data_IF_272064109287
#
_entry.id   IF_272064109287
#
_cell.length_a   1.000
_cell.length_b   1.000
_cell.length_c   1.000
_cell.angle_alpha   90.00
_cell.angle_beta   90.00
_cell.angle_gamma   90.00
#
_symmetry.space_group_name_H-M   'P 1'
#
loop_
_entity.id
_entity.type
_entity.pdbx_description
1 polymer ?
#
# COMPACT_ATOMS: atom_id res chain seq x y z
N UNK A 1 -58.65 8.53 -16.34
CA UNK A 1 -59.63 8.69 -14.96
C UNK A 1 -59.23 7.52 -13.99
N UNK A 2 -58.80 7.92 -13.01
CA UNK A 2 -58.68 6.95 -11.64
C UNK A 2 -57.32 6.42 -11.60
N UNK A 3 -57.18 7.80 -10.26
CA UNK A 3 -56.20 7.47 -8.95
C UNK A 3 -56.75 6.49 -8.05
N UNK A 4 -56.26 5.86 -7.24
CA UNK A 4 -55.14 5.68 -5.97
C UNK A 4 -55.00 4.44 -5.54
N UNK A 5 -54.09 4.16 -4.92
CA UNK A 5 -53.40 3.71 -3.69
C UNK A 5 -52.46 2.08 -3.62
N UNK A 6 -51.62 2.23 -3.36
CA UNK A 6 -50.83 1.36 -3.12
C UNK A 6 -48.79 1.47 -2.18
N UNK A 7 -49.37 2.04 -1.02
CA UNK A 7 -48.30 2.54 -0.53
C UNK A 7 -47.97 0.87 0.19
N UNK A 8 -46.63 0.72 0.26
CA UNK A 8 -46.12 -0.79 0.81
C UNK A 8 -44.74 -0.20 1.12
N UNK A 9 -44.56 0.08 2.79
CA UNK A 9 -43.62 -0.24 3.68
C UNK A 9 -42.74 -1.27 3.91
N UNK A 10 -41.40 -1.27 3.54
CA UNK A 10 -40.52 -2.41 3.62
C UNK A 10 -39.47 -2.11 4.65
N UNK A 11 -39.50 -1.59 5.41
CA UNK A 11 -38.40 -2.48 6.83
C UNK A 11 -37.26 -2.54 6.41
N UNK A 12 -36.47 -0.76 7.12
CA UNK A 12 -35.18 -0.71 7.26
C UNK A 12 -34.56 -2.24 8.34
N UNK A 13 -33.46 -3.09 7.81
CA UNK A 13 -32.82 -3.90 8.26
C UNK A 13 -31.51 -3.77 9.03
N UNK A 14 -31.44 -2.93 9.80
CA UNK A 14 -30.21 -2.72 10.76
C UNK A 14 -29.62 -4.38 11.13
N UNK A 15 -28.36 -4.51 10.09
CA UNK A 15 -27.83 -6.00 11.03
C UNK A 15 -26.66 -5.28 12.08
N UNK A 16 -27.39 -5.90 12.95
CA UNK A 16 -26.30 -5.71 14.41
C UNK A 16 -25.36 -6.37 14.43
N UNK A 17 -24.11 -5.95 14.66
CA UNK A 17 -22.73 -6.58 14.95
C UNK A 17 -23.17 -6.56 16.94
N UNK A 18 -23.21 -7.95 16.99
CA UNK A 18 -23.02 -8.20 18.52
C UNK A 18 -21.50 -8.90 18.92
N UNK A 19 -21.55 -8.37 19.73
CA UNK A 19 -19.75 -8.29 20.14
C UNK A 19 -19.74 -9.73 21.38
N UNK A 20 -18.46 -10.52 21.19
CA UNK A 20 -17.94 -11.28 22.50
C UNK A 20 -16.58 -11.65 22.11
N UNK A 21 -15.38 -11.70 22.74
CA UNK A 21 -15.19 -11.30 23.55
C UNK A 21 -13.83 -12.03 23.70
N UNK A 22 -12.84 -10.97 24.57
CA UNK A 22 -11.18 -11.98 24.80
C UNK A 22 -10.86 -11.22 25.24
N UNK A 23 -10.63 -10.49 26.87
CA UNK A 23 -9.94 -9.70 27.40
C UNK A 23 -8.60 -9.93 28.07
N UNK A 24 -7.81 -8.82 28.87
CA UNK A 24 -6.68 -8.93 29.93
C UNK A 24 -5.77 -7.38 29.40
N UNK A 25 -6.72 -6.39 29.74
CA UNK A 25 -6.84 -5.80 31.40
C UNK A 25 -5.60 -5.67 31.57
N UNK A 26 -5.10 -4.40 31.81
CA UNK A 26 -3.95 -3.50 32.45
C UNK A 26 -3.31 -3.77 33.46
N UNK A 27 -2.40 -3.50 33.76
CA UNK A 27 -0.86 -3.59 34.49
C UNK A 27 -0.53 -1.82 35.09
N UNK A 28 -1.90 -1.96 35.87
CA UNK A 28 -1.61 -0.68 36.94
C UNK A 28 0.31 0.01 37.44
N UNK A 29 0.74 1.21 37.27
CA UNK A 29 2.07 1.84 37.77
C UNK A 29 1.95 1.08 39.11
N UNK A 30 2.78 0.51 39.77
CA UNK A 30 3.37 0.16 41.10
C UNK A 30 4.42 0.70 41.53
N UNK A 31 4.98 1.52 42.34
CA UNK A 31 5.75 2.04 42.80
C UNK A 31 6.77 0.67 43.34
N UNK A 32 8.25 0.92 42.83
CA UNK A 32 9.38 -0.07 42.65
C UNK A 32 10.66 0.77 42.69
N UNK A 33 11.00 1.36 43.85
CA UNK A 33 12.40 1.88 44.46
C UNK A 33 13.33 0.57 44.45
N UNK A 34 13.95 0.30 43.11
CA UNK A 34 15.41 -0.61 43.31
C UNK A 34 16.36 -0.44 42.95
N UNK A 35 17.06 0.25 43.60
CA UNK A 35 18.69 0.37 43.68
C UNK A 35 19.75 -0.12 42.48
N UNK A 36 19.48 1.52 42.40
CA UNK A 36 21.39 1.98 41.55
C UNK A 36 22.25 0.80 42.55
N UNK A 37 22.61 -0.52 41.93
CA UNK A 37 24.39 -0.91 41.85
C UNK A 37 24.85 -2.15 40.48
N UNK A 38 24.80 -1.66 39.67
CA UNK A 38 26.79 -1.98 39.58
C UNK A 38 26.98 -1.35 38.05
N UNK A 39 28.49 -1.14 37.94
CA UNK A 39 29.05 -0.22 37.05
C UNK A 39 29.47 -1.71 36.51
N UNK A 40 29.33 -2.10 35.06
CA UNK A 40 30.11 -2.64 34.38
C UNK A 40 30.16 -2.81 32.72
N UNK A 41 30.99 -1.68 32.72
CA UNK A 41 31.36 -1.36 31.16
C UNK A 41 31.30 -2.92 30.04
N UNK A 42 30.48 -3.11 29.39
CA UNK A 42 30.83 -4.70 28.69
C UNK A 42 31.70 -3.49 27.28
N UNK A 43 32.73 -4.38 27.12
CA UNK A 43 33.32 -3.33 25.74
C UNK A 43 32.03 -3.71 24.51
N UNK A 44 32.39 -2.77 23.76
CA UNK A 44 31.54 -2.01 22.81
C UNK A 44 32.42 -3.30 21.52
N UNK A 45 32.14 -4.62 21.25
CA UNK A 45 32.28 -4.75 20.20
C UNK A 45 31.40 -4.78 18.99
N UNK A 46 32.60 -3.60 18.21
CA UNK A 46 31.85 -3.82 16.47
C UNK A 46 30.97 -4.89 16.02
N UNK A 47 29.58 -4.30 16.23
CA UNK A 47 29.31 -5.83 15.45
C UNK A 47 29.73 -5.52 13.96
N UNK A 48 30.03 -6.79 13.08
CA UNK A 48 30.52 -6.66 11.55
C UNK A 48 29.01 -5.57 10.81
N UNK A 49 29.80 -5.05 10.26
CA UNK A 49 28.71 -4.63 8.96
C UNK A 49 28.09 -5.64 8.10
N UNK A 50 26.45 -5.49 8.45
CA UNK A 50 25.45 -6.43 7.55
C UNK A 50 26.33 -6.31 6.05
N UNK A 51 26.34 -7.88 5.15
CA UNK A 51 27.06 -7.75 3.94
C UNK A 51 26.52 -6.63 3.30
N UNK A 52 26.98 -5.52 3.07
CA UNK A 52 25.95 -4.83 1.77
C UNK A 52 26.04 -6.00 0.75
N UNK A 53 24.31 -6.05 -0.14
CA UNK A 53 24.22 -7.36 -0.80
C UNK A 53 24.94 -6.67 -2.73
N UNK A 54 25.47 -7.45 -2.79
CA UNK A 54 26.34 -6.80 -4.29
C UNK A 54 24.97 -7.02 -5.41
N UNK A 55 25.31 -6.51 -6.19
CA UNK A 55 24.67 -6.13 -7.51
C UNK A 55 24.74 -7.34 -7.92
N UNK A 56 24.14 -8.49 -8.19
CA UNK A 56 24.59 -9.37 -9.53
C UNK A 56 23.98 -9.49 -10.80
N UNK A 57 24.62 -8.86 -11.87
CA UNK A 57 23.82 -8.23 -13.02
C UNK A 57 23.68 -10.02 -13.51
N UNK A 58 22.47 -9.80 -14.37
CA UNK A 58 21.37 -10.84 -14.49
C UNK A 58 22.05 -11.29 -15.45
N UNK A 59 22.57 -13.05 -15.55
CA UNK A 59 22.76 -13.84 -16.62
C UNK A 59 21.67 -14.02 -17.53
N UNK A 60 21.84 -13.17 -18.75
CA UNK A 60 20.45 -13.58 -19.33
C UNK A 60 20.69 -14.96 -20.71
N UNK A 61 20.28 -15.58 -20.76
CA UNK A 61 20.01 -16.31 -21.71
C UNK A 61 19.07 -16.08 -22.94
N UNK A 62 19.74 -16.67 -24.26
CA UNK A 62 19.39 -16.44 -25.46
C UNK A 62 18.01 -16.21 -25.69
N UNK A 63 17.39 -17.87 -25.62
CA UNK A 63 15.90 -17.89 -25.13
C UNK A 63 15.65 -17.85 -23.65
N UNK A 64 14.19 -17.39 -23.78
CA UNK A 64 13.42 -17.00 -21.90
C UNK A 64 12.97 -18.29 -21.53
N UNK A 65 13.63 -18.79 -20.51
CA UNK A 65 13.16 -19.95 -20.31
C UNK A 65 11.91 -19.93 -19.28
N UNK A 66 10.96 -21.10 -19.26
CA UNK A 66 9.67 -20.61 -19.02
C UNK A 66 9.48 -22.36 -18.01
N UNK A 67 9.44 -22.48 -16.28
CA UNK A 67 8.90 -23.11 -15.89
C UNK A 67 7.75 -23.89 -16.22
N UNK A 68 6.91 -25.08 -16.35
CA UNK A 68 5.42 -25.16 -16.54
C UNK A 68 5.19 -25.58 -15.18
N UNK A 69 6.03 -25.62 -14.12
CA UNK A 69 5.23 -26.33 -12.71
C UNK A 69 4.15 -25.78 -12.76
N UNK A 70 2.96 -26.25 -12.26
CA UNK A 70 2.10 -25.37 -11.50
C UNK A 70 1.91 -25.38 -10.04
N UNK A 71 1.70 -24.56 -9.34
CA UNK A 71 1.40 -24.14 -7.99
C UNK A 71 0.79 -25.06 -6.89
N UNK A 72 1.41 -25.99 -5.93
CA UNK A 72 0.67 -26.66 -5.36
C UNK A 72 -0.33 -26.83 -5.25
N UNK A 73 -1.18 -27.78 -4.75
CA UNK A 73 -2.69 -27.95 -4.70
C UNK A 73 -2.95 -27.31 -2.72
N UNK A 74 -1.93 -26.98 -2.26
CA UNK A 74 -2.13 -26.85 -0.98
C UNK A 74 -2.46 -25.05 -0.78
N UNK A 75 -1.94 -25.00 -1.95
CA UNK A 75 -1.72 -23.16 -1.96
C UNK A 75 -3.06 -22.74 -2.86
N UNK A 76 -3.25 -22.28 -1.74
CA UNK A 76 -5.24 -21.67 -2.99
C UNK A 76 -4.76 -20.45 -3.92
N UNK A 77 -5.16 -20.45 -4.92
CA UNK A 77 -5.38 -19.33 -5.85
C UNK A 77 -5.51 -17.97 -5.41
N UNK A 78 -4.97 -17.17 -6.12
CA UNK A 78 -5.16 -15.88 -6.21
C UNK A 78 -5.02 -15.11 -7.50
N UNK A 79 -5.93 -14.19 -7.82
CA UNK A 79 -5.88 -13.55 -9.04
C UNK A 79 -4.77 -12.20 -9.20
N UNK A 80 -4.34 -12.09 -9.77
CA UNK A 80 -2.68 -11.54 -10.17
C UNK A 80 -3.46 -10.07 -10.45
N UNK A 81 -2.96 -9.23 -9.88
CA UNK A 81 -3.06 -7.29 -10.29
C UNK A 81 -3.72 -7.16 -11.63
N UNK A 82 -2.21 -7.83 -12.74
CA UNK A 82 -2.83 -7.57 -14.42
C UNK A 82 -2.57 -6.30 -14.61
N UNK A 83 -1.41 -5.56 -13.74
CA UNK A 83 -1.38 -4.11 -14.21
C UNK A 83 0.13 -3.88 -14.73
N UNK A 84 0.36 -3.16 -15.41
CA UNK A 84 1.73 -2.28 -16.48
C UNK A 84 1.93 -1.67 -15.23
N UNK A 85 3.81 -1.08 -15.18
CA UNK A 85 4.39 -0.58 -14.46
C UNK A 85 3.76 1.38 -13.92
N UNK A 86 3.51 1.61 -15.39
CA UNK A 86 2.91 2.75 -15.28
C UNK A 86 1.56 3.23 -14.44
N UNK A 87 0.52 2.49 -14.44
CA UNK A 87 -0.76 2.40 -13.58
C UNK A 87 -0.36 1.71 -12.45
N UNK A 88 0.17 0.67 -12.11
CA UNK A 88 0.68 0.21 -10.46
C UNK A 88 1.40 1.48 -9.95
N UNK A 89 2.47 1.97 -10.58
CA UNK A 89 3.32 3.53 -9.89
C UNK A 89 1.41 4.84 -9.65
N UNK A 90 1.55 5.22 -11.00
CA UNK A 90 0.56 5.95 -10.73
C UNK A 90 -0.63 5.80 -9.09
N UNK A 91 -1.00 4.51 -8.60
CA UNK A 91 -1.89 3.99 -7.89
C UNK A 91 -0.95 3.60 -6.68
N UNK A 92 0.53 3.82 -6.46
CA UNK A 92 1.50 3.31 -5.62
C UNK A 92 0.90 3.95 -4.37
N UNK A 93 0.76 5.05 -4.13
CA UNK A 93 0.20 6.52 -3.26
C UNK A 93 -0.90 5.81 -2.40
N UNK A 94 -1.69 5.68 -3.33
CA UNK A 94 -3.29 5.37 -2.68
C UNK A 94 -3.15 3.77 -2.11
N UNK A 95 -2.76 2.89 -2.87
CA UNK A 95 -2.29 1.30 -1.96
C UNK A 95 -1.34 1.42 -0.86
N UNK A 96 -0.49 2.43 -1.00
CA UNK A 96 0.26 2.34 0.52
C UNK A 96 -0.95 2.83 1.77
N UNK A 97 -2.03 4.15 1.46
CA UNK A 97 -2.92 4.48 2.47
C UNK A 97 -3.62 3.82 2.52
N UNK A 98 -4.59 2.47 1.44
CA UNK A 98 -5.62 1.75 1.92
C UNK A 98 -5.25 0.68 2.49
N UNK A 99 -3.75 -0.04 1.75
CA UNK A 99 -3.78 -1.38 1.96
C UNK A 99 -2.23 -1.01 3.18
N UNK A 100 -2.00 -0.31 4.02
CA UNK A 100 -1.04 -0.24 5.00
C UNK A 100 -1.29 -1.51 5.78
N UNK A 101 -1.80 -1.79 6.40
CA UNK A 101 -1.79 -2.80 7.75
C UNK A 101 -1.54 -4.23 6.69
N UNK A 102 -1.78 -4.53 5.38
CA UNK A 102 -1.98 -6.10 5.06
C UNK A 102 -0.22 -5.84 4.58
N UNK A 103 0.45 -4.56 4.29
CA UNK A 103 1.41 -4.35 3.73
C UNK A 103 2.61 -4.44 5.04
N UNK A 104 2.14 -3.94 6.04
CA UNK A 104 3.13 -3.75 7.32
C UNK A 104 3.20 -5.28 7.76
N UNK A 105 2.06 -6.18 7.67
CA UNK A 105 2.14 -7.72 8.32
C UNK A 105 2.94 -7.90 7.56
N UNK A 106 2.90 -8.16 6.25
CA UNK A 106 3.56 -8.80 5.46
C UNK A 106 5.32 -8.38 5.55
N UNK A 107 5.11 -7.46 5.72
CA UNK A 107 6.81 -6.89 5.95
C UNK A 107 7.30 -7.18 7.24
N UNK A 108 6.35 -7.56 8.24
CA UNK A 108 6.43 -8.35 9.88
C UNK A 108 6.76 -9.86 9.66
N UNK A 109 5.65 -10.33 9.05
CA UNK A 109 6.20 -11.99 8.89
C UNK A 109 7.21 -12.14 8.11
N UNK A 110 8.09 -10.67 6.93
CA UNK A 110 8.91 -11.71 6.35
C UNK A 110 10.36 -11.26 7.21
N UNK A 111 10.31 -10.68 8.15
CA UNK A 111 11.55 -10.35 9.12
C UNK A 111 11.54 -11.35 10.43
N UNK A 112 9.97 -12.36 10.40
CA UNK A 112 10.34 -12.60 12.00
C UNK A 112 10.86 -14.36 10.98
N UNK A 113 10.58 -14.47 9.55
CA UNK A 113 10.85 -15.69 8.74
C UNK A 113 11.80 -15.89 7.50
N UNK A 114 13.07 -15.88 7.55
CA UNK A 114 13.35 -16.05 6.48
C UNK A 114 12.58 -16.99 5.02
N UNK A 115 11.76 -17.84 5.61
CA UNK A 115 11.05 -18.99 4.65
C UNK A 115 9.95 -18.16 3.77
N UNK A 116 9.80 -18.05 2.48
CA UNK A 116 8.56 -17.59 1.69
C UNK A 116 7.79 -18.40 1.68
N UNK A 117 7.10 -19.39 1.96
CA UNK A 117 6.12 -20.55 2.05
C UNK A 117 5.34 -20.03 3.52
N UNK A 118 6.18 -19.07 4.54
CA UNK A 118 5.58 -19.31 5.74
C UNK A 118 4.25 -17.93 5.27
N UNK A 119 4.85 -16.70 4.62
CA UNK A 119 4.11 -15.65 4.31
C UNK A 119 3.27 -15.46 3.53
N UNK A 120 2.96 -16.81 2.35
CA UNK A 120 1.83 -16.97 1.38
C UNK A 120 0.63 -16.18 1.92
N UNK A 121 0.19 -16.23 2.90
CA UNK A 121 -1.04 -15.92 3.24
C UNK A 121 -1.42 -14.62 3.27
N UNK A 122 -0.75 -14.18 3.57
CA UNK A 122 -0.32 -12.34 4.09
C UNK A 122 0.32 -11.98 2.52
N UNK A 123 0.56 -12.48 1.91
CA UNK A 123 1.10 -11.96 0.45
C UNK A 123 -0.20 -11.63 -0.31
N UNK A 124 -0.70 -12.82 -0.43
CA UNK A 124 -2.55 -13.38 -0.70
C UNK A 124 -3.36 -11.64 -0.51
N UNK A 125 -3.34 -11.50 0.57
CA UNK A 125 -4.25 -10.55 1.40
C UNK A 125 -3.39 -8.75 1.11
N UNK A 126 -2.14 -8.70 0.57
CA UNK A 126 -1.74 -7.64 -0.26
C UNK A 126 -1.97 -7.50 -1.38
N UNK A 127 -2.18 -8.67 -2.45
CA UNK A 127 -2.47 -8.57 -3.71
C UNK A 127 -3.56 -8.44 -3.98
N UNK A 128 -4.75 -9.02 -3.28
CA UNK A 128 -6.33 -8.51 -3.02
C UNK A 128 -6.78 -7.61 -2.63
N UNK A 129 -5.75 -6.87 -1.91
CA UNK A 129 -6.36 -5.54 -1.42
C UNK A 129 -5.86 -4.03 -2.53
N UNK A 130 -4.93 -4.78 -3.34
CA UNK A 130 -3.81 -3.92 -4.05
C UNK A 130 -5.36 -3.94 -5.61
N UNK A 131 -5.68 -5.19 -5.75
CA UNK A 131 -6.46 -5.68 -6.72
C UNK A 131 -8.03 -4.77 -6.76
N UNK A 132 -8.70 -5.23 -5.14
CA UNK A 132 -9.49 -3.99 -5.13
C UNK A 132 -9.55 -2.77 -4.73
N UNK A 133 -8.51 -2.12 -4.78
CA UNK A 133 -8.24 -0.65 -5.01
C UNK A 133 -7.81 -0.11 -6.53
N UNK A 134 -7.48 -0.72 -7.26
CA UNK A 134 -7.56 -0.91 -8.77
C UNK A 134 -8.54 -0.71 -9.67
N UNK A 135 -9.16 -1.64 -9.09
CA UNK A 135 -10.89 -1.78 -9.66
C UNK A 135 -11.65 -0.41 -9.21
N UNK A 136 -11.51 -0.40 -8.20
CA UNK A 136 -12.47 1.07 -7.61
C UNK A 136 -12.33 2.36 -8.13
N UNK A 137 -10.40 2.38 -8.80
CA UNK A 137 -9.82 3.47 -9.27
C UNK A 137 -10.64 3.51 -10.59
N UNK A 138 -10.62 2.47 -11.09
CA UNK A 138 -11.03 2.05 -12.38
C UNK A 138 -12.44 2.14 -12.67
N UNK A 139 -13.69 2.43 -11.85
CA UNK A 139 -14.44 2.42 -11.47
C UNK A 139 -15.16 3.76 -11.54
N UNK A 140 -14.65 4.52 -11.01
CA UNK A 140 -14.67 5.82 -9.78
C UNK A 140 -13.89 6.99 -11.02
N UNK A 141 -12.75 6.46 -11.56
CA UNK A 141 -11.86 7.66 -11.90
C UNK A 141 -11.26 7.14 -13.16
N UNK A 142 -11.45 6.04 -13.99
CA UNK A 142 -10.88 5.49 -15.16
C UNK A 142 -10.50 6.96 -16.36
N UNK A 143 -10.94 8.01 -16.10
CA UNK A 143 -10.39 8.98 -17.41
C UNK A 143 -8.96 9.59 -16.61
N UNK A 144 -9.02 10.10 -15.38
CA UNK A 144 -7.91 10.62 -14.75
C UNK A 144 -6.92 10.45 -14.55
N UNK A 145 -7.47 9.10 -14.36
CA UNK A 145 -6.64 7.74 -13.72
C UNK A 145 -5.60 7.28 -15.21
N UNK A 146 -6.29 7.28 -16.46
CA UNK A 146 -5.69 6.74 -17.66
C UNK A 146 -4.90 7.93 -18.09
N UNK A 147 -5.22 9.56 -18.20
CA UNK A 147 -4.79 10.74 -18.44
C UNK A 147 -2.99 10.84 -17.61
N UNK A 148 -3.29 10.36 -16.23
CA UNK A 148 -2.00 9.99 -15.73
C UNK A 148 -1.19 9.44 -15.82
N UNK A 149 -1.34 7.94 -15.58
CA UNK A 149 -0.22 6.85 -16.06
C UNK A 149 0.12 7.13 -17.33
N UNK A 150 -1.11 7.61 -18.60
CA UNK A 150 -0.08 7.52 -19.91
C UNK A 150 1.00 8.40 -19.55
N UNK A 151 0.76 9.99 -18.78
CA UNK A 151 2.00 10.87 -18.73
C UNK A 151 3.10 10.38 -18.42
N UNK A 152 3.22 9.23 -17.35
CA UNK A 152 4.09 8.57 -16.34
C UNK A 152 4.88 7.97 -17.39
N UNK A 153 4.30 7.16 -18.38
CA UNK A 153 4.68 6.29 -18.98
C UNK A 153 5.95 7.13 -20.56
N UNK A 154 5.14 8.56 -20.75
CA UNK A 154 6.01 9.23 -21.94
C UNK A 154 7.09 9.92 -21.13
N UNK A 155 7.17 9.61 -20.04
CA UNK A 155 8.08 10.62 -18.92
C UNK A 155 9.09 9.86 -17.77
N UNK A 156 9.22 8.81 -18.77
CA UNK A 156 10.53 7.85 -17.66
C UNK A 156 10.04 7.75 -16.49
N UNK A 157 8.46 7.59 -16.02
CA UNK A 157 8.00 7.20 -15.18
C UNK A 157 8.20 8.49 -13.98
N UNK A 158 8.59 9.54 -14.28
CA UNK A 158 8.49 11.04 -13.22
C UNK A 158 7.51 11.39 -12.96
N UNK A 159 7.29 11.68 -11.67
CA UNK A 159 6.15 11.77 -11.47
C UNK A 159 6.23 14.19 -11.55
N UNK A 160 7.38 14.44 -11.24
CA UNK A 160 7.48 15.62 -11.18
C UNK A 160 6.84 16.80 -12.43
N UNK A 161 7.23 15.57 -14.10
CA UNK A 161 6.76 15.93 -15.03
C UNK A 161 4.79 15.76 -15.78
N UNK A 162 4.49 14.81 -14.60
CA UNK A 162 3.11 14.73 -14.61
C UNK A 162 2.01 15.58 -13.54
N UNK A 163 2.38 16.49 -12.71
CA UNK A 163 1.52 16.89 -11.47
C UNK A 163 0.14 17.83 -11.95
N UNK A 164 0.14 17.86 -13.22
CA UNK A 164 -1.15 18.16 -13.73
C UNK A 164 -2.15 17.35 -14.08
N UNK A 165 -2.33 16.35 -14.45
CA UNK A 165 -3.08 15.33 -14.69
C UNK A 165 -2.95 14.42 -12.98
N UNK A 166 -1.83 14.50 -12.31
CA UNK A 166 -1.91 14.18 -11.12
C UNK A 166 -2.55 14.80 -9.96
N UNK A 167 -2.83 16.10 -10.04
CA UNK A 167 -3.68 17.12 -9.06
C UNK A 167 -5.02 16.46 -9.48
N UNK A 168 -5.79 16.07 -10.75
CA UNK A 168 -7.18 15.84 -10.82
C UNK A 168 -7.44 14.29 -11.01
N UNK A 169 -5.94 13.38 -10.77
CA UNK A 169 -6.44 12.66 -10.40
C UNK A 169 -6.58 12.23 -8.63
N UNK A 170 -6.00 12.91 -7.89
CA UNK A 170 -5.89 13.28 -6.72
C UNK A 170 -7.00 13.74 -6.30
N UNK A 171 -7.83 14.60 -6.47
CA UNK A 171 -9.16 15.37 -6.22
C UNK A 171 -10.24 14.24 -6.94
N UNK A 172 -10.28 13.74 -7.84
CA UNK A 172 -11.22 12.35 -7.70
C UNK A 172 -11.47 11.32 -7.00
N UNK A 173 -10.25 10.78 -6.53
CA UNK A 173 -9.91 10.16 -5.58
C UNK A 173 -10.32 10.43 -4.12
N UNK A 174 -9.59 11.52 -4.01
CA UNK A 174 -10.17 12.47 -2.54
C UNK A 174 -12.00 12.29 -2.67
N UNK A 175 -12.75 12.80 -3.65
CA UNK A 175 -14.09 12.90 -3.49
C UNK A 175 -14.64 11.71 -4.02
N UNK A 176 -14.53 10.17 -4.32
CA UNK A 176 -15.02 9.31 -4.31
C UNK A 176 -14.31 8.05 -3.31
N UNK A 177 -13.12 8.10 -3.07
CA UNK A 177 -12.79 7.50 -2.27
C UNK A 177 -12.34 7.60 -0.58
N UNK A 178 -12.41 9.05 -0.40
CA UNK A 178 -11.77 9.47 0.89
C UNK A 178 -10.50 8.97 1.07
N UNK A 179 -9.60 9.21 0.09
CA UNK A 179 -7.90 8.78 0.16
C UNK A 179 -7.34 9.82 -0.15
N UNK A 180 -6.62 10.28 0.42
CA UNK A 180 -5.52 11.47 0.21
C UNK A 180 -3.80 10.80 -0.16
N UNK A 181 -3.89 11.38 -0.76
CA UNK A 181 -1.75 11.26 -1.11
C UNK A 181 -1.24 11.84 -0.24
N UNK A 182 -0.46 11.15 0.95
CA UNK A 182 0.60 11.84 2.03
C UNK A 182 1.58 10.83 2.05
N UNK A 183 2.82 12.09 1.75
CA UNK A 183 4.25 11.23 1.73
C UNK A 183 4.76 11.18 3.46
N UNK A 184 5.15 9.96 3.67
CA UNK A 184 5.35 9.90 5.52
C UNK A 184 6.55 10.39 5.50
N UNK A 185 7.06 10.89 6.50
CA UNK A 185 8.57 11.80 6.93
C UNK A 185 8.95 13.35 6.19
N UNK A 186 7.15 13.90 5.85
CA UNK A 186 7.56 15.23 5.11
C UNK A 186 7.65 15.82 5.97
N UNK A 187 8.64 17.14 6.36
CA UNK A 187 8.55 17.91 7.71
C UNK A 187 6.74 18.78 7.61
N UNK A 188 6.27 18.58 8.90
CA UNK A 188 4.97 19.15 8.80
C UNK A 188 4.66 21.04 8.50
N UNK A 189 6.18 21.64 8.43
CA UNK A 189 5.96 22.92 8.43
C UNK A 189 5.78 23.69 7.05
N UNK A 190 6.22 22.32 6.14
CA UNK A 190 6.59 22.70 4.32
C UNK A 190 4.99 22.05 3.35
N UNK A 191 4.73 22.75 3.11
CA UNK A 191 3.68 21.89 1.87
C UNK A 191 4.03 20.82 1.24
N UNK A 192 3.83 19.81 0.74
CA UNK A 192 3.82 18.49 0.07
C UNK A 192 5.01 18.73 -1.30
N UNK A 193 5.53 17.87 -1.92
CA UNK A 193 5.99 18.12 -3.02
C UNK A 193 5.27 18.28 -4.12
N UNK A 194 4.19 17.81 -4.27
CA UNK A 194 3.34 17.60 -5.26
C UNK A 194 2.11 18.67 -4.86
N UNK A 195 2.11 19.44 -3.97
CA UNK A 195 0.96 20.20 -3.36
C UNK A 195 2.21 21.99 -4.08
N UNK A 196 3.29 21.69 -4.12
CA UNK A 196 4.03 23.12 -4.33
C UNK A 196 3.08 23.95 -5.37
N UNK A 197 3.14 25.04 -5.42
CA UNK A 197 2.28 25.87 -6.83
C UNK A 197 3.70 25.98 -7.67
N UNK A 198 4.73 26.66 -7.51
CA UNK A 198 5.82 27.20 -8.31
C UNK A 198 6.83 26.13 -7.79
N UNK A 199 7.06 24.83 -8.71
CA UNK A 199 8.07 23.60 -8.18
C UNK A 199 9.38 23.95 -9.05
N UNK A 200 11.03 24.12 -8.69
CA UNK A 200 11.70 24.29 -9.30
C UNK A 200 12.08 23.29 -11.06
N UNK A 201 11.68 21.98 -10.63
CA UNK A 201 11.63 21.16 -11.44
C UNK A 201 10.50 21.17 -12.17
N UNK A 202 10.92 21.55 -13.35
CA UNK A 202 9.31 21.49 -14.65
C UNK A 202 10.42 20.66 -15.54
N UNK A 203 9.06 19.71 -16.43
CA UNK A 203 9.23 19.15 -17.67
C UNK A 203 10.08 20.38 -18.45
N UNK A 204 11.04 19.90 -18.96
CA UNK A 204 11.76 20.87 -19.85
C UNK A 204 11.18 20.63 -21.18
N UNK A 205 10.49 21.29 -21.75
CA UNK A 205 9.78 21.24 -23.48
C UNK A 205 10.80 21.58 -24.27
N UNK A 206 11.34 20.29 -24.80
CA UNK A 206 12.34 20.13 -26.12
C UNK A 206 11.32 20.83 -27.56
#
# INVERSE_FOLDING_TARGET
MHMVDGITLIKTRSSKLNPEQDPIAGRTFGNSTLFISDNQAHPIGCLPPLPMSTFKSGSSSVSPYVDPTPLPSDVPHVDEIGVTSAPLKSAAFFIGAHCKEYNDDFMLCKKESPDPAHCLKEGRRVTRCAADLIEKMRASCAATYDAHWQCLENNNQEFYKCRKPERKLNDCIFENLGLKKTIPGAPTHKPQVHELTNPIYKRQQK
#
